data_IF_331679169931
#
_entry.id   IF_331679169931
#
_cell.length_a   1.000
_cell.length_b   1.000
_cell.length_c   1.000
_cell.angle_alpha   90.00
_cell.angle_beta   90.00
_cell.angle_gamma   90.00
#
_symmetry.space_group_name_H-M   'P 1'
#
loop_
_entity.id
_entity.type
_entity.pdbx_description
1 polymer ?
#
# COMPACT_ATOMS: atom_id res chain seq x y z
N UNK A 1 22.54 4.25 -7.64
CA UNK A 1 21.81 5.04 -7.10
C UNK A 1 20.19 4.82 -7.60
N UNK A 2 19.04 3.48 -7.07
CA UNK A 2 17.69 3.38 -7.03
C UNK A 2 17.25 2.08 -6.78
N UNK A 3 17.02 2.22 -5.61
CA UNK A 3 16.92 0.95 -4.89
C UNK A 3 15.58 0.28 -4.64
N UNK A 4 15.07 -0.23 -5.96
CA UNK A 4 13.51 -0.64 -6.35
C UNK A 4 13.56 -1.65 -6.75
N UNK A 5 14.45 -2.38 -7.30
CA UNK A 5 15.39 -3.51 -8.33
C UNK A 5 14.79 -4.82 -7.97
N UNK A 6 14.60 -5.27 -6.34
CA UNK A 6 15.14 -6.70 -5.92
C UNK A 6 13.60 -7.37 -5.61
N UNK A 7 12.68 -7.60 -6.25
CA UNK A 7 11.59 -8.16 -6.12
C UNK A 7 11.19 -9.07 -7.18
N UNK A 8 12.48 -9.52 -7.68
CA UNK A 8 12.14 -10.74 -8.60
C UNK A 8 14.03 -11.77 -8.43
N UNK A 9 13.35 -12.77 -7.78
CA UNK A 9 13.22 -13.84 -7.94
C UNK A 9 13.34 -15.55 -7.40
N UNK A 10 12.57 -15.95 -8.41
CA UNK A 10 11.73 -17.54 -8.01
C UNK A 10 12.72 -18.48 -7.57
N UNK A 11 12.64 -18.99 -6.54
CA UNK A 11 13.28 -20.48 -6.28
C UNK A 11 12.14 -21.79 -5.49
N UNK A 12 11.57 -22.60 -6.33
CA UNK A 12 10.80 -23.42 -6.10
C UNK A 12 11.63 -24.78 -5.04
N UNK A 13 10.74 -25.36 -4.91
CA UNK A 13 10.84 -26.76 -4.33
C UNK A 13 10.84 -27.03 -2.64
N UNK A 14 10.15 -27.86 -1.57
CA UNK A 14 10.09 -28.94 -1.63
C UNK A 14 8.66 -29.39 -0.73
N UNK A 15 7.80 -30.22 -0.37
CA UNK A 15 7.18 -30.80 -0.03
C UNK A 15 7.90 -31.94 1.03
N UNK A 16 7.53 -31.19 2.33
CA UNK A 16 7.75 -32.52 3.48
C UNK A 16 7.18 -32.22 4.73
N UNK A 17 6.00 -33.09 5.38
CA UNK A 17 5.43 -33.32 6.41
C UNK A 17 6.64 -32.93 7.82
N UNK A 18 6.23 -32.13 8.44
CA UNK A 18 5.89 -32.59 9.82
C UNK A 18 5.72 -31.49 10.90
N UNK A 19 5.48 -31.94 12.44
CA UNK A 19 4.55 -30.73 13.06
C UNK A 19 5.68 -29.56 14.46
N UNK A 20 4.72 -28.75 14.75
CA UNK A 20 4.90 -28.29 16.16
C UNK A 20 6.09 -28.33 16.80
N UNK A 21 6.96 -27.63 16.69
CA UNK A 21 8.10 -26.74 17.73
C UNK A 21 8.10 -25.69 18.16
N UNK A 22 7.93 -25.02 19.57
CA UNK A 22 7.57 -24.01 19.87
C UNK A 22 8.97 -22.85 19.59
N UNK A 23 8.58 -22.18 18.83
CA UNK A 23 9.76 -21.12 18.89
C UNK A 23 9.26 -19.80 18.36
N UNK A 24 8.93 -18.24 19.20
CA UNK A 24 9.04 -17.11 18.64
C UNK A 24 8.61 -16.72 17.28
N UNK A 25 7.42 -16.66 17.30
CA UNK A 25 6.56 -15.81 16.19
C UNK A 25 6.74 -14.15 16.59
N UNK A 26 8.14 -13.88 15.81
CA UNK A 26 8.43 -12.69 15.43
C UNK A 26 6.69 -11.52 15.22
N UNK A 27 6.77 -10.69 16.24
CA UNK A 27 6.52 -9.41 16.50
C UNK A 27 7.09 -8.46 15.22
N UNK A 28 6.07 -8.40 14.08
CA UNK A 28 6.90 -7.42 13.32
C UNK A 28 6.05 -7.11 12.02
N UNK A 29 4.21 -7.59 12.43
CA UNK A 29 3.96 -6.98 11.46
C UNK A 29 3.10 -5.68 12.37
N UNK A 30 4.26 -4.78 12.28
CA UNK A 30 3.72 -3.27 12.90
C UNK A 30 3.54 -2.47 11.48
N UNK A 31 1.91 -2.85 11.02
CA UNK A 31 1.29 -2.72 10.60
C UNK A 31 0.57 -1.43 12.19
N UNK A 32 1.32 -0.56 11.44
CA UNK A 32 0.72 0.90 12.51
C UNK A 32 -0.30 1.25 11.62
N UNK A 33 -1.53 0.41 12.27
CA UNK A 33 -3.15 0.87 12.76
C UNK A 33 -2.92 2.40 13.51
N UNK A 34 -2.11 3.07 13.77
CA UNK A 34 -2.49 4.46 14.49
C UNK A 34 -3.44 5.06 13.62
N UNK A 35 -4.84 4.46 13.64
CA UNK A 35 -6.10 4.93 14.48
C UNK A 35 -5.88 6.50 15.11
N UNK A 36 -4.94 7.37 14.20
CA UNK A 36 -4.70 8.51 14.44
C UNK A 36 -5.75 9.27 14.24
N UNK A 37 -7.19 9.51 14.61
CA UNK A 37 -8.11 10.32 14.57
C UNK A 37 -7.69 11.78 13.71
N UNK A 38 -8.31 11.81 12.90
CA UNK A 38 -7.80 13.15 12.09
C UNK A 38 -7.87 14.23 12.46
N UNK A 39 -7.17 15.11 12.76
CA UNK A 39 -7.28 16.36 13.54
C UNK A 39 -7.33 17.22 11.93
N UNK A 40 -8.57 16.89 11.25
CA UNK A 40 -9.01 18.36 10.15
C UNK A 40 -8.96 17.02 8.69
N UNK A 41 -8.55 16.45 8.78
CA UNK A 41 -8.63 15.81 7.86
C UNK A 41 -8.42 14.38 6.93
N UNK A 42 -8.72 13.45 5.86
CA UNK A 42 -9.02 12.30 5.41
C UNK A 42 -8.31 11.35 5.76
N UNK A 43 -8.63 9.82 6.07
CA UNK A 43 -7.73 9.39 7.00
C UNK A 43 -7.02 8.82 5.83
N UNK A 44 -5.67 7.69 5.65
CA UNK A 44 -4.85 7.15 4.53
C UNK A 44 -5.92 6.12 4.10
N UNK A 45 -7.12 5.23 4.82
CA UNK A 45 -7.71 4.35 3.83
C UNK A 45 -8.63 4.46 3.52
N UNK A 46 -9.45 6.01 4.03
CA UNK A 46 -10.57 6.85 2.97
C UNK A 46 -9.56 7.24 1.32
N UNK A 47 -8.55 7.83 1.68
CA UNK A 47 -7.61 8.25 0.50
C UNK A 47 -7.38 6.80 -0.68
N UNK A 48 -7.11 5.82 -0.13
CA UNK A 48 -6.96 4.35 -0.71
C UNK A 48 -8.63 4.11 -1.29
N UNK A 49 -9.55 3.62 -0.78
CA UNK A 49 -10.55 3.62 -1.45
C UNK A 49 -11.30 4.44 -2.59
N UNK A 50 -11.04 5.59 -2.21
CA UNK A 50 -10.99 6.99 -3.75
C UNK A 50 -9.91 6.73 -4.74
N UNK A 51 -8.96 6.36 -4.39
CA UNK A 51 -8.02 6.10 -5.56
C UNK A 51 -8.14 4.84 -6.29
N UNK A 52 -8.78 3.76 -5.77
CA UNK A 52 -9.17 2.53 -6.51
C UNK A 52 -10.74 2.48 -6.94
N UNK A 53 -11.56 3.72 -6.52
CA UNK A 53 -12.62 3.91 -7.52
C UNK A 53 -11.95 4.44 -9.28
N UNK A 54 -11.36 5.01 -8.97
CA UNK A 54 -10.28 5.70 -10.14
C UNK A 54 -9.68 4.57 -11.05
N UNK A 55 -8.75 3.87 -10.27
CA UNK A 55 -8.05 2.80 -10.73
C UNK A 55 -8.38 1.41 -10.15
N UNK A 56 -8.66 0.24 -10.42
CA UNK A 56 -9.00 -0.98 -10.06
C UNK A 56 -7.71 -1.43 -10.06
N UNK A 57 -7.48 -2.32 -9.00
CA UNK A 57 -6.23 -2.67 -8.80
C UNK A 57 -5.58 -2.98 -7.45
N UNK A 58 -3.70 -3.47 -7.66
CA UNK A 58 -3.54 -3.33 -6.52
C UNK A 58 -2.73 -1.73 -5.68
N UNK A 59 -2.72 -1.76 -4.27
CA UNK A 59 -2.16 -0.31 -4.28
C UNK A 59 -0.77 -1.00 -3.75
N UNK A 60 0.04 -0.52 -4.44
CA UNK A 60 1.92 -0.87 -4.07
C UNK A 60 2.40 0.30 -3.25
N UNK A 61 1.96 1.29 -3.46
CA UNK A 61 2.58 2.39 -1.89
C UNK A 61 1.67 3.51 -2.15
N UNK A 62 1.25 4.12 -0.79
CA UNK A 62 0.61 5.80 -0.16
C UNK A 62 1.75 6.16 0.75
N UNK A 63 1.75 7.54 0.41
CA UNK A 63 2.43 8.28 0.51
C UNK A 63 1.36 9.95 1.20
N UNK A 64 1.83 10.46 1.87
CA UNK A 64 1.50 11.90 2.05
C UNK A 64 2.71 12.83 2.18
N UNK A 65 2.75 13.76 1.46
CA UNK A 65 3.48 15.15 1.31
C UNK A 65 2.81 16.28 1.37
N UNK A 66 2.67 16.88 2.66
CA UNK A 66 2.45 18.14 2.90
C UNK A 66 0.67 17.50 2.96
N UNK A 67 -0.29 18.41 2.27
CA UNK A 67 -1.57 18.08 2.25
C UNK A 67 -2.28 17.30 1.11
N UNK A 68 -1.23 16.30 0.61
CA UNK A 68 -1.40 15.41 -0.31
C UNK A 68 -0.90 13.50 -0.43
N UNK A 69 -2.31 13.42 -0.73
CA UNK A 69 -1.88 11.76 -0.68
C UNK A 69 -1.43 11.38 -2.16
N UNK A 70 -0.25 10.71 -2.38
CA UNK A 70 0.14 9.95 -3.47
C UNK A 70 -0.07 8.59 -3.45
N UNK A 71 -0.82 8.16 -4.02
CA UNK A 71 -1.50 6.31 -4.29
C UNK A 71 -0.80 5.91 -5.60
N UNK A 72 0.16 4.72 -5.55
CA UNK A 72 -0.01 4.06 -6.74
C UNK A 72 -0.50 2.78 -6.71
N UNK A 73 -1.20 2.50 -8.15
CA UNK A 73 -1.66 1.40 -8.32
C UNK A 73 -1.30 0.80 -9.20
N UNK A 74 -1.12 -0.61 -9.17
CA UNK A 74 -1.18 -1.33 -10.41
C UNK A 74 -2.21 -1.93 -11.01
N UNK A 75 -2.70 -1.86 -12.13
CA UNK A 75 -4.23 -1.74 -12.51
C UNK A 75 -3.77 -3.59 -12.84
N UNK A 76 -4.77 -4.36 -13.18
CA UNK A 76 -4.41 -5.40 -13.85
C UNK A 76 -4.51 -5.86 -15.31
N UNK A 77 -3.97 -4.60 -15.98
CA UNK A 77 -3.38 -4.71 -16.91
C UNK A 77 -1.55 -4.14 -17.26
N UNK A 78 -1.27 -4.30 -15.58
CA UNK A 78 0.21 -4.07 -15.64
C UNK A 78 0.61 -2.69 -15.15
N UNK A 79 -0.50 -1.91 -15.49
CA UNK A 79 0.53 -0.35 -15.60
C UNK A 79 0.36 0.24 -14.30
N UNK A 80 1.25 0.91 -13.70
CA UNK A 80 1.41 1.65 -12.28
C UNK A 80 0.70 2.71 -12.64
N UNK A 81 -0.36 3.19 -12.13
CA UNK A 81 -1.10 4.33 -12.46
C UNK A 81 -0.54 4.97 -10.96
N UNK A 82 -0.53 6.03 -10.99
CA UNK A 82 -0.43 7.16 -9.72
C UNK A 82 -1.86 8.33 -9.68
N UNK A 83 -2.56 8.59 -8.52
CA UNK A 83 -3.57 9.05 -8.21
C UNK A 83 -3.14 10.00 -6.97
N UNK A 84 -3.38 11.17 -7.33
CA UNK A 84 -3.20 12.55 -6.06
C UNK A 84 -4.37 13.05 -5.59
N UNK A 85 -4.40 13.10 -4.11
CA UNK A 85 -5.70 13.26 -3.34
C UNK A 85 -5.64 14.00 -2.25
N UNK A 86 -6.18 15.20 -1.99
CA UNK A 86 -6.41 15.65 -1.45
C UNK A 86 -6.52 15.32 0.25
N UNK A 87 -5.72 15.48 1.19
CA UNK A 87 -5.48 14.98 2.35
C UNK A 87 -6.66 15.75 3.46
N UNK A 88 -7.43 16.94 2.95
CA UNK A 88 -8.14 17.89 3.67
C UNK A 88 -9.82 17.23 3.09
N UNK A 89 -10.05 17.20 2.31
CA UNK A 89 -11.31 16.76 1.81
C UNK A 89 -11.29 15.32 0.49
N UNK A 90 -10.73 14.99 -0.04
CA UNK A 90 -10.81 13.90 -0.39
C UNK A 90 -10.79 14.48 -1.87
N UNK A 91 -10.61 15.81 -2.48
CA UNK A 91 -10.81 15.85 -3.74
C UNK A 91 -9.69 14.70 -4.66
N UNK A 92 -9.41 14.44 -5.60
CA UNK A 92 -8.75 14.29 -6.53
C UNK A 92 -8.20 14.92 -7.61
N UNK A 93 -6.83 15.14 -6.93
CA UNK A 93 -5.96 16.24 -7.85
C UNK A 93 -5.60 15.92 -9.11
N UNK A 94 -5.25 14.66 -9.32
CA UNK A 94 -4.41 14.32 -10.34
C UNK A 94 -4.73 12.32 -10.51
N UNK A 95 -5.23 12.04 -11.56
CA UNK A 95 -5.37 10.62 -11.77
C UNK A 95 -4.80 10.59 -13.17
N UNK A 96 -3.53 9.71 -12.97
CA UNK A 96 -2.98 8.75 -14.30
C UNK A 96 -2.08 7.82 -14.34
#
# INVERSE_FOLDING_TARGET
>A
MSRWQQALLIMSIMVAAMPDTLARRHDAASGHDRAGKPAGGISEQRAIAIAQQHFSGRVLAISQTDRVYRIKILSDQGTVHTILIDALNGAVVSAR
#
